data_IF_376728280551
#
_entry.id   IF_376728280551
#
_cell.length_a   1.000
_cell.length_b   1.000
_cell.length_c   1.000
_cell.angle_alpha   90.00
_cell.angle_beta   90.00
_cell.angle_gamma   90.00
#
_symmetry.space_group_name_H-M   'P 1'
#
loop_
_entity.id
_entity.type
_entity.pdbx_description
1 polymer ?
#
# COMPACT_ATOMS: atom_id res chain seq x y z
N UNK A 1 -2.19 12.81 1.54
CA UNK A 1 -3.74 12.29 1.33
C UNK A 1 -4.02 11.11 1.77
N UNK A 2 -5.42 10.69 1.88
CA UNK A 2 -6.11 9.90 2.97
C UNK A 2 -6.80 9.39 2.15
N UNK A 3 -7.38 7.96 1.76
CA UNK A 3 -8.32 7.18 0.66
C UNK A 3 -8.49 6.26 1.26
N UNK A 4 -10.06 5.89 1.73
CA UNK A 4 -10.78 4.98 2.06
C UNK A 4 -11.36 3.97 1.01
N UNK A 5 -11.04 2.41 0.68
CA UNK A 5 -12.19 1.93 -0.69
C UNK A 5 -12.14 0.73 0.40
N UNK A 6 -13.55 0.23 0.56
CA UNK A 6 -14.84 -1.23 0.53
C UNK A 6 -14.38 -1.49 -0.52
N UNK A 7 -14.22 -3.04 -0.27
CA UNK A 7 -14.37 -4.31 -1.50
C UNK A 7 -15.07 -5.04 -0.66
N UNK A 8 -15.95 -5.46 -1.28
CA UNK A 8 -17.10 -6.30 -0.98
C UNK A 8 -17.37 -7.17 -2.02
N UNK A 9 -17.25 -8.81 -1.33
CA UNK A 9 -17.05 -10.32 -2.33
C UNK A 9 -17.38 -11.01 -1.44
N UNK A 10 -18.39 -11.86 -2.00
CA UNK A 10 -18.41 -13.32 -1.20
C UNK A 10 -17.35 -14.32 -1.34
N UNK A 11 -17.12 -15.17 -0.64
CA UNK A 11 -16.47 -15.76 0.08
C UNK A 11 -14.95 -15.69 0.13
N UNK A 12 -14.92 -14.47 0.40
CA UNK A 12 -13.11 -13.35 0.64
C UNK A 12 -12.28 -14.28 1.94
N UNK A 13 -11.37 -15.20 1.87
CA UNK A 13 -11.20 -16.02 3.11
C UNK A 13 -9.59 -15.26 3.02
N UNK A 14 -9.07 -14.44 2.51
CA UNK A 14 -7.62 -13.65 2.69
C UNK A 14 -7.38 -13.29 4.07
N UNK A 15 -6.09 -13.18 3.97
CA UNK A 15 -5.07 -12.75 5.07
C UNK A 15 -5.40 -11.28 4.72
N UNK A 16 -6.00 -10.21 6.16
CA UNK A 16 -5.73 -8.83 5.99
C UNK A 16 -4.06 -8.63 6.38
N UNK A 17 -3.93 -7.99 5.33
CA UNK A 17 -2.27 -7.59 4.60
C UNK A 17 -2.39 -5.65 5.18
N UNK A 18 -1.26 -5.82 5.73
CA UNK A 18 -0.80 -4.08 5.92
C UNK A 18 0.48 -3.85 5.51
N UNK A 19 0.95 -2.97 4.95
CA UNK A 19 1.38 -2.42 3.95
C UNK A 19 2.23 -0.91 5.40
N UNK A 20 3.52 -1.12 5.53
CA UNK A 20 3.92 0.02 6.06
C UNK A 20 5.30 0.88 5.28
N UNK A 21 5.56 1.99 5.14
CA UNK A 21 6.53 1.99 4.02
C UNK A 21 7.26 3.51 4.63
N UNK A 22 8.22 3.40 5.05
CA UNK A 22 9.04 4.88 5.74
C UNK A 22 10.20 5.29 4.99
N UNK A 23 10.18 6.45 4.33
CA UNK A 23 11.04 7.05 3.74
C UNK A 23 11.70 8.66 4.29
N UNK A 24 12.83 8.80 3.63
CA UNK A 24 12.86 10.83 3.48
C UNK A 24 11.72 11.61 2.52
N UNK A 25 11.36 11.31 1.33
CA UNK A 25 10.43 11.41 0.75
C UNK A 25 9.21 11.82 1.10
N UNK A 26 8.72 10.24 1.17
CA UNK A 26 7.21 10.11 1.92
C UNK A 26 6.80 8.83 2.82
N UNK A 27 5.49 8.85 2.67
CA UNK A 27 5.41 7.49 4.11
C UNK A 27 3.96 7.20 3.67
N UNK A 28 3.85 5.45 3.41
CA UNK A 28 2.91 5.19 2.86
C UNK A 28 2.06 4.26 4.19
N UNK A 29 1.46 4.19 4.57
CA UNK A 29 -0.04 2.89 5.18
C UNK A 29 -0.68 2.55 5.05
N UNK A 30 -0.90 1.30 4.64
CA UNK A 30 -1.99 0.73 4.13
C UNK A 30 -2.33 -0.31 5.09
N UNK A 31 -3.65 -0.52 5.70
CA UNK A 31 -4.38 -1.00 6.55
C UNK A 31 -5.46 -1.31 6.34
N UNK A 32 -6.44 -2.85 6.00
CA UNK A 32 -6.70 -3.50 6.00
C UNK A 32 -7.73 -4.30 7.19
N UNK A 33 -8.91 -4.28 7.34
CA UNK A 33 -9.92 -4.53 8.19
C UNK A 33 -10.65 -5.74 7.76
N UNK A 34 -11.21 -6.58 8.39
CA UNK A 34 -12.54 -7.60 7.83
C UNK A 34 -13.52 -7.13 8.32
N UNK A 35 -14.48 -7.12 7.54
CA UNK A 35 -15.67 -6.13 8.19
C UNK A 35 -16.96 -7.15 7.64
N UNK A 36 -18.24 -7.34 8.15
CA UNK A 36 -19.31 -7.95 8.46
C UNK A 36 -19.65 -8.34 6.60
N UNK A 37 -19.23 -7.05 5.51
CA UNK A 37 -19.52 -7.43 4.04
C UNK A 37 -18.11 -7.81 3.06
N UNK A 38 -17.28 -7.71 3.98
CA UNK A 38 -15.88 -7.79 3.01
C UNK A 38 -14.72 -7.02 4.04
N UNK A 39 -14.06 -6.40 2.91
CA UNK A 39 -12.83 -6.05 3.43
C UNK A 39 -13.08 -4.40 3.69
N UNK A 40 -12.33 -3.68 4.66
CA UNK A 40 -11.82 -1.98 4.05
C UNK A 40 -10.99 -1.59 4.44
N UNK A 41 -9.94 -0.92 3.34
CA UNK A 41 -8.81 -0.69 3.13
C UNK A 41 -8.50 0.75 3.27
N UNK A 42 -7.42 1.02 4.36
CA UNK A 42 -7.54 2.75 4.74
C UNK A 42 -5.90 2.67 4.07
N UNK A 43 -5.37 3.58 2.92
CA UNK A 43 -4.29 3.67 2.24
C UNK A 43 -4.00 5.25 2.72
N UNK A 44 -3.08 5.69 3.44
CA UNK A 44 -2.40 6.86 4.01
C UNK A 44 -1.19 7.11 3.03
N UNK A 45 -0.97 8.20 2.34
CA UNK A 45 0.53 8.78 1.37
C UNK A 45 0.38 10.05 2.48
N UNK A 46 2.22 10.50 2.94
CA UNK A 46 1.86 11.21 3.92
C UNK A 46 3.35 11.80 3.03
N UNK A 47 3.53 12.50 2.35
CA UNK A 47 4.46 13.45 1.69
C UNK A 47 5.21 14.14 2.50
N UNK A 48 6.86 13.95 2.62
CA UNK A 48 7.07 14.60 3.62
C UNK A 48 8.38 16.01 2.46
N UNK A 49 8.22 15.86 1.61
CA UNK A 49 9.25 16.09 0.38
C UNK A 49 8.36 16.87 -0.91
N UNK A 50 7.90 17.99 -1.08
CA UNK A 50 6.67 18.13 -2.24
C UNK A 50 7.15 18.07 -3.45
N UNK A 51 8.53 17.87 -4.07
CA UNK A 51 9.55 18.23 -5.01
C UNK A 51 10.53 17.54 -5.02
N UNK A 52 10.80 15.69 -5.66
CA UNK A 52 12.22 15.03 -5.62
C UNK A 52 12.75 15.41 -7.24
N UNK A 53 13.77 15.74 -6.73
CA UNK A 53 14.83 15.95 -7.73
C UNK A 53 15.36 15.31 -9.10
N UNK A 54 15.72 15.40 -9.64
CA UNK A 54 16.27 14.03 -10.84
C UNK A 54 17.34 13.84 -10.01
N UNK A 55 18.41 14.19 -9.70
CA UNK A 55 19.32 13.50 -9.01
C UNK A 55 19.42 12.87 -8.04
N UNK A 56 18.27 13.12 -7.16
CA UNK A 56 17.33 12.45 -5.75
C UNK A 56 17.04 11.07 -6.00
N UNK A 57 16.12 10.98 -7.66
CA UNK A 57 15.05 9.76 -7.68
C UNK A 57 16.33 8.72 -8.66
N UNK A 58 17.68 9.21 -9.34
CA UNK A 58 18.35 8.60 -9.81
C UNK A 58 19.65 7.80 -8.73
N UNK A 59 19.34 8.26 -7.37
CA UNK A 59 20.17 7.37 -6.28
C UNK A 59 19.45 5.97 -6.00
N UNK A 60 20.47 5.10 -5.57
CA UNK A 60 20.09 3.77 -5.54
C UNK A 60 19.46 3.57 -3.96
N UNK A 61 19.36 4.49 -3.61
CA UNK A 61 18.04 4.88 -2.53
C UNK A 61 16.82 4.54 -2.78
N UNK A 62 15.93 5.91 -3.61
CA UNK A 62 15.55 5.90 -4.03
C UNK A 62 15.00 4.46 -5.43
N UNK A 63 15.55 3.74 -5.68
CA UNK A 63 15.71 2.78 -6.59
C UNK A 63 14.81 1.35 -5.60
N UNK A 64 15.97 1.46 -4.16
CA UNK A 64 15.40 0.63 -3.33
C UNK A 64 13.86 1.15 -2.57
N UNK A 65 13.85 2.34 -2.55
CA UNK A 65 12.37 2.82 -2.25
C UNK A 65 11.55 2.41 -2.99
N UNK A 66 11.35 2.21 -4.42
CA UNK A 66 10.35 2.04 -4.91
C UNK A 66 10.41 0.34 -5.09
N UNK A 67 11.40 -0.36 -5.61
CA UNK A 67 11.48 -1.73 -4.70
C UNK A 67 10.75 -2.40 -4.02
N UNK A 68 10.76 -1.92 -2.54
CA UNK A 68 10.13 -1.84 -1.26
C UNK A 68 8.82 -1.39 -1.41
N UNK A 69 8.38 -0.98 -2.37
CA UNK A 69 6.92 -0.01 -2.62
C UNK A 69 6.37 -1.13 -3.40
N UNK A 70 7.17 -1.91 -4.41
CA UNK A 70 6.38 -2.67 -5.17
C UNK A 70 6.00 -3.73 -4.28
N UNK A 71 7.27 -4.45 -3.68
CA UNK A 71 6.90 -5.83 -2.37
C UNK A 71 5.84 -5.57 -1.84
N UNK A 72 5.60 -3.82 -1.51
CA UNK A 72 4.46 -3.92 -0.08
C UNK A 72 3.27 -3.52 -0.28
N UNK A 73 2.85 -2.74 -1.75
CA UNK A 73 1.82 -3.44 -2.65
C UNK A 73 1.44 -5.05 -3.10
N UNK A 74 2.34 -5.55 -3.54
CA UNK A 74 2.02 -6.63 -3.71
C UNK A 74 1.30 -7.97 -3.39
N UNK A 75 2.04 -7.71 -2.17
CA UNK A 75 1.44 -8.13 -0.78
C UNK A 75 0.01 -7.90 -0.17
N UNK A 76 -0.54 -6.93 -1.02
CA UNK A 76 -2.15 -6.65 -0.50
C UNK A 76 -3.07 -7.12 -1.37
N UNK A 77 -2.20 -7.84 -2.40
CA UNK A 77 -2.98 -8.73 -3.68
C UNK A 77 -3.68 -9.87 -3.19
N UNK A 78 -4.88 -9.90 -2.85
CA UNK A 78 -6.07 -11.28 -2.54
C UNK A 78 -5.98 -12.05 -3.59
N UNK A 79 -5.68 -13.21 -3.19
CA UNK A 79 -5.95 -14.43 -4.15
C UNK A 79 -7.62 -14.79 -3.85
N UNK A 80 -8.55 -14.53 -4.68
CA UNK A 80 -9.87 -14.83 -4.55
C UNK A 80 -9.93 -16.07 -5.64
N UNK A 81 -10.70 -16.74 -4.91
CA UNK A 81 -10.87 -18.25 -5.66
C UNK A 81 -12.36 -18.05 -6.42
N UNK A 82 -12.22 -17.84 -7.54
CA UNK A 82 -13.09 -17.65 -8.84
C UNK A 82 -14.33 -19.55 -8.44
N UNK A 83 -15.42 -19.56 -8.24
CA UNK A 83 -15.97 -20.74 -8.60
C UNK A 83 -15.45 -21.69 -9.52
#
# INVERSE_FOLDING_TARGET
MSRQINLVGEGITAAVNACRLRSRWFDIDIAGEKTARGYRYRKQITVKTPWISHDEIMQPAFESLMTRASDCYDRLNFIVNAP
#
